data_IF_267702934340
#
_entry.id   IF_267702934340
#
_cell.length_a   1.000
_cell.length_b   1.000
_cell.length_c   1.000
_cell.angle_alpha   90.00
_cell.angle_beta   90.00
_cell.angle_gamma   90.00
#
_symmetry.space_group_name_H-M   'P 1'
#
loop_
_entity.id
_entity.type
_entity.pdbx_description
1 polymer ?
#
# COMPACT_ATOMS: atom_id res chain seq x y z
N UNK A 1 11.93 27.93 6.73
CA UNK A 1 10.70 27.63 6.83
C UNK A 1 10.70 26.32 5.65
N UNK A 2 10.96 25.23 6.74
CA UNK A 2 10.90 24.08 5.36
C UNK A 2 9.40 23.80 4.87
N UNK A 3 8.94 23.80 4.06
CA UNK A 3 7.45 24.17 3.47
C UNK A 3 7.36 22.26 2.98
N UNK A 4 7.05 21.62 4.49
CA UNK A 4 6.69 20.07 4.30
C UNK A 4 5.23 20.27 3.46
N UNK A 5 4.98 19.67 2.95
CA UNK A 5 4.15 18.79 1.70
C UNK A 5 2.88 18.56 2.94
N UNK A 6 1.29 18.94 2.77
CA UNK A 6 0.70 18.28 3.06
C UNK A 6 0.46 16.56 3.11
N UNK A 7 0.17 15.91 4.47
CA UNK A 7 0.47 14.69 4.79
C UNK A 7 -0.85 13.59 4.79
N UNK A 8 -0.77 12.51 4.31
CA UNK A 8 -2.14 11.83 5.02
C UNK A 8 -2.16 11.58 6.81
N UNK A 9 -2.52 11.47 8.08
CA UNK A 9 -2.67 10.91 8.79
C UNK A 9 -1.72 9.68 9.10
N UNK A 10 -1.98 8.82 8.08
CA UNK A 10 -1.32 7.91 8.71
C UNK A 10 0.56 7.73 8.19
N UNK A 11 0.58 8.96 6.77
CA UNK A 11 1.73 9.18 6.30
C UNK A 11 2.85 10.07 7.30
N UNK A 12 1.94 11.09 8.35
CA UNK A 12 2.21 11.88 9.02
C UNK A 12 2.54 11.03 10.78
N UNK A 13 1.90 10.20 10.65
CA UNK A 13 2.39 8.90 12.11
C UNK A 13 3.77 8.32 11.43
N UNK A 14 4.18 7.78 9.92
CA UNK A 14 5.01 7.52 9.95
C UNK A 14 6.10 8.43 9.90
N UNK A 15 6.19 9.49 9.47
CA UNK A 15 7.25 10.50 9.35
C UNK A 15 7.23 10.35 11.47
N UNK A 16 6.58 11.14 12.21
CA UNK A 16 6.78 11.11 13.24
C UNK A 16 7.61 9.59 14.22
N UNK A 17 7.15 8.70 13.79
CA UNK A 17 7.89 7.50 14.03
C UNK A 17 9.48 7.76 13.68
N UNK A 18 9.50 7.94 12.28
CA UNK A 18 11.37 7.86 11.99
C UNK A 18 11.83 8.97 12.38
N UNK A 19 11.25 10.29 12.80
CA UNK A 19 11.99 11.13 13.62
C UNK A 19 12.08 10.61 15.09
N UNK A 20 11.35 9.98 16.33
CA UNK A 20 11.54 9.42 17.35
C UNK A 20 12.63 7.85 17.07
N UNK A 21 12.59 7.26 15.72
CA UNK A 21 13.78 6.63 15.53
C UNK A 21 15.20 6.64 15.82
N UNK A 22 14.96 8.59 14.55
CA UNK A 22 16.06 8.64 14.46
C UNK A 22 16.90 9.40 16.15
N UNK A 23 16.01 10.14 16.81
CA UNK A 23 16.17 10.34 18.22
C UNK A 23 17.07 9.20 18.82
N UNK A 24 16.15 8.44 18.94
CA UNK A 24 16.46 7.14 19.66
C UNK A 24 18.37 6.38 19.10
N UNK A 25 18.31 6.29 18.26
CA UNK A 25 19.75 5.93 17.16
C UNK A 25 20.82 7.28 17.76
N UNK A 26 20.27 8.57 18.01
CA UNK A 26 21.41 9.11 18.58
C UNK A 26 21.92 9.69 16.85
N UNK A 27 20.97 9.87 15.65
CA UNK A 27 21.17 10.17 14.38
C UNK A 27 20.75 11.82 14.66
N UNK A 28 21.94 12.48 13.87
CA UNK A 28 21.48 14.58 13.55
C UNK A 28 20.16 14.15 12.16
N UNK A 29 20.55 13.47 11.30
CA UNK A 29 19.51 13.56 10.43
C UNK A 29 18.56 12.68 9.98
N UNK A 30 17.79 12.84 9.96
CA UNK A 30 16.43 11.67 8.89
C UNK A 30 16.58 11.49 7.92
N UNK A 31 16.81 10.25 7.53
CA UNK A 31 16.79 9.53 6.59
C UNK A 31 15.85 8.96 5.40
N UNK A 32 15.91 8.49 4.26
CA UNK A 32 14.67 7.74 4.08
C UNK A 32 15.13 6.47 4.46
N UNK A 33 15.80 6.00 4.61
CA UNK A 33 15.85 4.93 5.64
C UNK A 33 15.51 4.57 6.66
N UNK A 34 14.93 5.86 7.77
CA UNK A 34 14.42 5.63 8.93
C UNK A 34 12.78 5.70 8.62
N UNK A 35 12.51 6.41 7.61
CA UNK A 35 11.25 6.29 7.24
C UNK A 35 10.81 4.95 6.72
N UNK A 36 11.54 4.49 5.83
CA UNK A 36 11.06 2.63 5.12
C UNK A 36 11.17 1.60 6.88
N UNK A 37 12.05 2.08 7.69
CA UNK A 37 11.92 0.90 9.29
C UNK A 37 10.37 1.89 9.48
N UNK A 38 10.29 2.66 9.82
CA UNK A 38 8.90 3.53 9.88
C UNK A 38 7.61 2.29 9.55
N UNK A 39 7.59 2.15 7.90
CA UNK A 39 6.48 1.86 7.31
C UNK A 39 6.83 0.13 7.91
N UNK A 40 8.23 -0.41 8.22
CA UNK A 40 8.05 -1.83 8.25
C UNK A 40 7.48 -2.64 9.64
N UNK A 41 8.15 -1.33 10.53
CA UNK A 41 7.40 -1.29 12.40
C UNK A 41 5.87 -1.37 12.47
N UNK A 42 5.67 -0.31 11.59
CA UNK A 42 3.91 -0.33 11.31
C UNK A 42 3.30 -2.25 10.68
N UNK A 43 3.66 -2.38 10.31
CA UNK A 43 3.48 -3.52 9.48
C UNK A 43 3.35 -3.40 8.01
N UNK A 44 3.18 -2.01 7.45
CA UNK A 44 2.50 -1.84 5.89
C UNK A 44 3.29 -2.61 4.97
N UNK A 45 4.62 -2.52 5.03
CA UNK A 45 5.41 -3.65 3.92
C UNK A 45 5.13 -5.05 4.09
N UNK A 46 5.10 -5.71 5.04
CA UNK A 46 4.69 -7.06 5.84
C UNK A 46 4.61 -7.90 4.17
N UNK A 47 2.82 -7.40 4.09
CA UNK A 47 2.51 -8.22 3.11
C UNK A 47 2.53 -7.97 1.39
N UNK A 48 2.61 -6.82 1.35
CA UNK A 48 3.66 -6.77 0.05
C UNK A 48 4.70 -7.40 -0.86
N UNK A 49 5.91 -7.18 0.49
CA UNK A 49 7.10 -8.11 0.79
C UNK A 49 6.80 -9.44 0.56
N UNK A 50 6.11 -9.87 1.52
CA UNK A 50 6.16 -11.03 1.73
C UNK A 50 5.21 -11.90 -0.01
N UNK A 51 4.40 -11.11 -0.84
CA UNK A 51 3.78 -11.59 -1.76
C UNK A 51 4.81 -11.25 -2.90
N UNK A 52 6.01 -10.16 -2.52
CA UNK A 52 6.91 -10.32 -4.18
C UNK A 52 8.18 -11.34 -3.41
N UNK A 53 8.48 -11.99 -2.59
CA UNK A 53 9.23 -13.17 -2.18
C UNK A 53 10.26 -12.32 -1.23
N UNK A 54 10.11 -11.46 -1.06
CA UNK A 54 11.04 -10.80 -0.07
C UNK A 54 10.92 -10.84 1.55
N UNK A 55 11.73 -10.73 2.39
CA UNK A 55 11.41 -10.36 4.32
C UNK A 55 11.69 -9.51 5.12
N UNK A 56 10.47 -8.94 5.58
CA UNK A 56 10.56 -7.11 6.23
C UNK A 56 11.78 -7.14 7.26
N UNK A 57 11.60 -8.82 8.13
CA UNK A 57 12.99 -8.72 8.94
C UNK A 57 13.98 -8.70 8.32
N UNK A 58 14.47 -9.23 7.61
CA UNK A 58 15.78 -9.16 6.78
C UNK A 58 16.09 -7.82 6.11
N UNK A 59 14.77 -6.87 5.65
CA UNK A 59 15.10 -5.35 4.95
C UNK A 59 15.50 -4.67 6.67
N UNK A 60 14.43 -4.84 7.46
CA UNK A 60 14.85 -4.02 8.90
C UNK A 60 16.17 -3.92 9.37
N UNK A 61 16.62 -5.19 9.29
CA UNK A 61 18.12 -5.84 9.95
C UNK A 61 19.15 -4.87 8.98
N UNK A 62 19.01 -4.94 7.21
CA UNK A 62 19.83 -4.16 6.68
C UNK A 62 19.81 -2.96 6.94
N UNK A 63 18.90 -2.28 6.87
CA UNK A 63 18.74 -1.03 6.88
C UNK A 63 19.22 -0.33 8.63
N UNK A 64 18.66 -1.34 9.60
CA UNK A 64 19.30 -0.74 11.34
C UNK A 64 20.94 -0.97 10.42
N UNK A 65 21.41 -2.11 10.56
CA UNK A 65 22.93 -1.71 10.13
C UNK A 65 23.54 -1.10 9.35
N UNK A 66 22.66 -0.52 8.48
CA UNK A 66 23.16 0.97 7.36
C UNK A 66 23.26 1.98 8.22
N UNK A 67 21.85 2.49 8.93
CA UNK A 67 21.98 3.30 9.97
C UNK A 67 23.08 3.74 11.15
N UNK A 68 23.55 2.28 11.73
CA UNK A 68 24.31 2.16 12.66
C UNK A 68 26.01 2.65 12.37
N UNK A 69 25.84 1.94 10.88
CA UNK A 69 27.34 2.54 10.80
C UNK A 69 27.98 3.58 10.18
N UNK A 70 26.50 4.41 9.74
CA UNK A 70 26.86 5.19 9.10
C UNK A 70 27.70 6.34 10.19
N UNK A 71 28.23 7.62 9.59
CA UNK A 71 28.37 8.90 10.04
C UNK A 71 27.72 9.70 10.50
N UNK A 72 26.17 9.43 10.47
CA UNK A 72 25.59 10.57 10.94
C UNK A 72 24.89 10.32 12.35
N UNK A 73 25.75 10.74 13.01
CA UNK A 73 25.56 11.08 14.66
C UNK A 73 25.59 12.64 15.34
N UNK A 74 24.92 12.53 16.31
CA UNK A 74 24.53 13.56 17.03
C UNK A 74 26.20 14.01 17.51
N UNK A 75 26.44 15.26 17.20
CA UNK A 75 27.63 16.05 17.91
C UNK A 75 27.55 16.30 18.81
N UNK A 76 26.10 17.26 19.03
CA UNK A 76 25.64 18.01 20.20
C UNK A 76 24.44 17.34 20.95
N UNK A 77 23.55 17.50 22.04
CA UNK A 77 22.42 17.92 23.09
C UNK A 77 21.39 18.69 21.79
N UNK A 78 21.44 18.28 20.71
CA UNK A 78 20.35 18.84 19.74
C UNK A 78 19.14 18.38 20.46
N UNK A 79 17.83 19.12 20.51
CA UNK A 79 16.77 18.80 21.03
C UNK A 79 15.75 17.79 19.51
N UNK A 80 16.16 18.70 18.52
CA UNK A 80 15.54 17.47 17.25
C UNK A 80 16.32 17.21 15.87
N UNK A 81 16.17 16.44 15.20
CA UNK A 81 16.69 15.67 14.38
C UNK A 81 16.70 16.84 13.07
N UNK A 82 17.26 16.78 12.34
CA UNK A 82 17.51 17.59 11.31
C UNK A 82 16.96 16.52 10.01
N UNK A 83 16.30 17.23 8.72
CA UNK A 83 15.89 16.49 7.76
C UNK A 83 17.02 16.65 6.62
N UNK A 84 17.13 15.37 6.13
CA UNK A 84 18.22 15.04 5.12
C UNK A 84 18.12 15.76 3.74
N UNK A 85 19.40 16.13 2.85
CA UNK A 85 18.73 16.63 1.86
C UNK A 85 17.73 15.30 1.34
N UNK A 86 18.23 14.33 1.23
CA UNK A 86 17.88 12.95 0.43
C UNK A 86 16.32 13.17 0.83
N UNK A 87 16.13 13.19 1.87
CA UNK A 87 14.92 12.96 2.70
C UNK A 87 13.71 14.32 2.21
N UNK A 88 14.04 14.88 2.20
CA UNK A 88 13.45 16.45 1.63
C UNK A 88 13.23 16.32 0.27
N UNK A 89 13.91 15.74 -0.68
CA UNK A 89 14.02 15.35 -2.38
C UNK A 89 12.76 14.52 -2.50
N UNK A 90 13.14 13.04 -1.51
CA UNK A 90 11.75 12.08 -1.48
C UNK A 90 10.87 13.32 -1.10
N UNK A 91 10.36 13.83 -0.12
CA UNK A 91 9.25 14.72 -0.02
C UNK A 91 8.60 15.01 -1.11
N UNK A 92 9.60 16.11 -1.87
CA UNK A 92 9.12 16.83 -2.89
C UNK A 92 8.39 15.59 -4.02
N UNK A 93 9.13 14.66 -4.40
CA UNK A 93 9.10 13.77 -5.28
C UNK A 93 7.92 12.93 -4.63
N UNK A 94 7.50 12.60 -3.56
CA UNK A 94 6.53 11.76 -3.29
C UNK A 94 5.11 13.15 -3.49
N UNK A 95 5.20 14.29 -3.44
CA UNK A 95 4.28 15.52 -3.25
C UNK A 95 3.56 15.74 -5.26
N UNK A 96 5.00 15.30 -5.96
CA UNK A 96 4.75 15.64 -6.80
C UNK A 96 4.00 14.43 -8.01
N UNK A 97 4.47 13.02 -7.06
CA UNK A 97 3.10 12.01 -7.49
C UNK A 97 2.32 12.02 -7.27
N UNK A 98 1.24 12.61 -5.64
CA UNK A 98 0.44 12.38 -5.24
C UNK A 98 -0.45 13.65 -6.32
N UNK A 99 0.10 14.76 -6.57
CA UNK A 99 -0.29 15.52 -7.32
C UNK A 99 -0.78 15.45 -8.67
N UNK A 100 0.19 14.34 -9.36
CA UNK A 100 0.05 13.56 -10.75
C UNK A 100 -0.89 12.79 -10.64
N UNK A 101 -1.71 11.99 -9.36
CA UNK A 101 -2.53 11.55 -9.44
C UNK A 101 -4.09 12.08 -8.61
N UNK A 102 -3.78 13.72 -9.07
CA UNK A 102 -5.20 13.92 -8.68
C UNK A 102 -5.15 14.11 -7.24
N UNK A 103 -4.63 14.02 -6.43
CA UNK A 103 -4.32 14.58 -4.71
C UNK A 103 -3.65 15.57 -4.17
N UNK A 104 -3.64 15.65 -2.96
CA UNK A 104 -3.41 17.34 -2.50
C UNK A 104 -2.61 16.53 -1.52
N UNK A 105 -2.51 15.62 -1.36
CA UNK A 105 -1.71 15.24 0.07
C UNK A 105 -0.93 13.76 0.03
N UNK A 106 0.44 13.86 0.68
CA UNK A 106 1.14 12.78 0.28
C UNK A 106 0.92 11.16 1.54
N UNK A 107 0.25 10.54 0.88
CA UNK A 107 -0.11 9.34 1.45
C UNK A 107 1.17 8.28 1.56
N UNK A 108 1.38 7.09 1.86
CA UNK A 108 2.65 6.42 2.31
C UNK A 108 2.97 5.39 0.89
N UNK A 109 2.06 4.95 0.13
CA UNK A 109 2.58 4.69 -1.28
C UNK A 109 3.22 5.89 -2.19
N UNK A 110 2.83 7.00 -1.96
CA UNK A 110 3.64 8.13 -2.86
C UNK A 110 5.07 7.98 -2.18
N UNK A 111 5.03 8.38 -1.05
CA UNK A 111 6.74 7.39 -0.29
C UNK A 111 7.65 7.29 -0.77
N UNK A 112 6.63 5.41 -0.78
CA UNK A 112 7.25 4.38 -1.19
C UNK A 112 8.12 4.45 -2.79
N UNK A 113 6.86 4.82 -3.38
CA UNK A 113 7.01 5.46 -5.20
C UNK A 113 8.12 6.08 -5.03
N UNK A 114 8.44 7.14 -4.37
CA UNK A 114 9.52 8.38 -3.89
C UNK A 114 10.92 7.89 -3.87
N UNK A 115 10.62 7.32 -2.85
CA UNK A 115 12.17 6.20 -2.48
C UNK A 115 12.74 5.27 -3.30
N UNK A 116 11.97 4.33 -4.15
CA UNK A 116 12.39 4.07 -5.24
C UNK A 116 12.84 4.69 -6.13
N UNK A 117 12.57 5.97 -6.31
CA UNK A 117 12.76 6.17 -7.55
C UNK A 117 14.53 7.25 -6.89
N UNK A 118 14.16 7.28 -5.77
CA UNK A 118 15.82 8.27 -5.67
C UNK A 118 17.00 8.00 -5.85
N UNK A 119 17.91 8.68 -6.64
CA UNK A 119 19.26 8.18 -7.21
C UNK A 119 19.72 7.45 -6.11
N UNK A 120 20.89 6.50 -5.96
CA UNK A 120 22.00 6.18 -5.24
C UNK A 120 21.57 6.03 -3.44
N UNK A 121 20.25 6.02 -3.64
CA UNK A 121 19.39 5.87 -2.24
C UNK A 121 20.09 4.44 -2.10
N UNK A 122 20.50 3.93 -0.12
CA UNK A 122 20.34 2.73 0.54
C UNK A 122 19.08 2.34 0.54
N UNK A 123 18.32 3.33 1.00
CA UNK A 123 16.78 2.27 1.00
C UNK A 123 16.37 2.10 -0.18
N UNK A 124 16.30 2.22 -1.49
CA UNK A 124 15.81 2.05 -2.31
C UNK A 124 16.42 0.91 -2.89
N UNK A 125 18.00 0.85 -2.63
CA UNK A 125 19.20 -0.42 -3.23
C UNK A 125 18.27 -1.43 -2.47
N UNK A 126 18.17 -1.57 -1.23
CA UNK A 126 17.66 -2.29 0.07
C UNK A 126 16.49 -3.17 -0.27
N UNK A 127 15.37 -2.09 -0.19
CA UNK A 127 14.40 -1.83 -0.96
C UNK A 127 13.96 -3.43 -2.31
N UNK A 128 15.04 -2.43 -3.41
CA UNK A 128 14.70 -3.51 -4.86
C UNK A 128 15.37 -4.66 -4.25
N UNK A 129 16.73 -4.97 -3.26
CA UNK A 129 16.73 -6.41 -3.33
C UNK A 129 15.82 -7.55 -2.59
N UNK A 130 15.39 -6.94 -2.14
CA UNK A 130 13.84 -7.91 -1.43
C UNK A 130 12.81 -8.19 -2.16
N UNK A 131 12.58 -7.28 -3.58
CA UNK A 131 11.36 -7.49 -4.28
C UNK A 131 11.85 -8.29 -5.89
N UNK A 132 11.31 -9.01 -6.08
CA UNK A 132 11.53 -9.45 -7.39
C UNK A 132 11.06 -9.22 -8.68
N UNK A 133 9.85 -8.19 -8.79
CA UNK A 133 8.93 -7.37 -9.57
C UNK A 133 8.06 -6.23 -8.69
N UNK A 134 8.87 -5.01 -9.23
CA UNK A 134 8.90 -3.49 -8.93
C UNK A 134 7.28 -3.41 -8.83
N UNK A 135 6.76 -3.49 -10.32
CA UNK A 135 5.89 -2.72 -9.92
C UNK A 135 4.32 -4.17 -9.94
N UNK A 136 4.20 -5.16 -9.38
CA UNK A 136 3.50 -6.15 -8.75
C UNK A 136 3.45 -5.20 -7.27
N UNK A 137 4.81 -5.13 -6.88
CA UNK A 137 5.02 -4.47 -5.12
C UNK A 137 4.28 -3.24 -5.20
N UNK A 138 4.55 -2.08 -6.34
CA UNK A 138 3.93 -1.19 -6.22
C UNK A 138 2.35 -1.48 -6.62
N UNK A 139 1.73 -2.45 -7.50
CA UNK A 139 0.07 -2.48 -7.59
C UNK A 139 -0.18 -2.93 -6.13
N UNK A 140 0.58 -3.75 -5.14
CA UNK A 140 0.27 -4.03 -3.83
C UNK A 140 0.05 -3.06 -2.76
N UNK A 141 0.65 -1.86 -2.95
CA UNK A 141 0.91 -0.65 -1.80
C UNK A 141 -0.30 -0.27 -1.40
N UNK A 142 -1.25 0.41 -2.57
CA UNK A 142 -2.47 0.81 -2.03
C UNK A 142 -3.84 -0.28 -1.35
N UNK A 143 -3.93 -1.18 -1.90
CA UNK A 143 -4.28 -2.54 -1.02
C UNK A 143 -4.57 -2.01 0.26
N UNK A 144 -3.20 -2.30 1.08
CA UNK A 144 -2.80 -2.24 2.42
C UNK A 144 -3.48 -0.79 3.26
N UNK A 145 -3.18 0.32 2.12
CA UNK A 145 -3.45 1.42 2.93
C UNK A 145 -4.57 2.05 2.71
N UNK A 146 -5.98 0.94 2.02
CA UNK A 146 -7.47 1.15 2.65
C UNK A 146 -7.73 0.64 3.75
N UNK A 147 -6.79 -0.44 4.38
CA UNK A 147 -7.83 -1.21 5.21
C UNK A 147 -6.91 -0.45 6.62
N UNK A 148 -5.91 0.35 6.64
CA UNK A 148 -6.26 1.13 7.68
C UNK A 148 -6.94 2.67 8.50
N UNK A 149 -7.72 2.73 7.05
CA UNK A 149 -8.87 3.47 7.47
C UNK A 149 -10.07 2.96 8.35
N UNK A 150 -10.19 1.69 7.87
CA UNK A 150 -11.31 1.16 8.55
C UNK A 150 -11.49 0.69 9.82
N UNK A 151 -10.16 0.62 10.33
CA UNK A 151 -9.68 0.61 12.09
C UNK A 151 -9.75 1.55 12.50
N UNK A 152 -9.78 2.74 12.64
CA UNK A 152 -10.03 4.50 13.12
C UNK A 152 -11.31 5.07 12.86
N UNK A 153 -12.35 4.39 12.98
CA UNK A 153 -13.47 4.61 13.08
C UNK A 153 -14.08 4.18 15.03
N UNK A 154 -13.75 5.41 15.83
CA UNK A 154 -14.18 5.68 16.63
C UNK A 154 -15.55 4.58 16.99
N UNK A 155 -14.80 4.63 18.23
CA UNK A 155 -16.34 4.39 19.96
C UNK A 155 -16.88 5.13 20.30
N UNK A 156 -18.14 5.76 19.60
CA UNK A 156 -19.05 6.58 20.24
C UNK A 156 -20.24 6.50 19.53
N UNK A 157 -20.84 5.82 20.90
CA UNK A 157 -22.48 6.08 20.82
C UNK A 157 -23.96 5.70 20.09
N UNK A 158 -24.40 4.98 20.26
CA UNK A 158 -25.16 4.51 20.79
C UNK A 158 -26.23 3.38 19.83
N UNK A 159 -27.16 2.66 20.85
CA UNK A 159 -27.71 1.74 20.89
C UNK A 159 -28.86 1.35 19.60
N UNK A 160 -29.02 1.10 19.43
CA UNK A 160 -30.46 0.26 18.62
C UNK A 160 -29.92 -1.30 17.99
N UNK A 161 -30.64 -2.17 18.22
CA UNK A 161 -30.57 -3.37 18.10
C UNK A 161 -31.20 -4.00 16.88
N UNK A 162 -31.16 -4.85 15.94
CA UNK A 162 -31.71 -6.09 15.28
C UNK A 162 -31.49 -6.64 14.38
N UNK A 163 -31.26 -8.21 14.79
CA UNK A 163 -30.96 -9.33 14.34
C UNK A 163 -31.11 -9.48 12.94
N UNK A 164 -30.30 -10.51 12.57
CA UNK A 164 -30.75 -11.59 11.64
C UNK A 164 -29.46 -11.28 10.59
N UNK A 165 -28.08 -11.85 10.84
CA UNK A 165 -27.22 -12.72 9.96
C UNK A 165 -27.43 -13.83 10.54
N UNK A 166 -27.45 -15.13 9.49
CA UNK A 166 -27.52 -16.61 9.62
C UNK A 166 -25.76 -16.61 9.17
N UNK A 167 -25.05 -17.20 10.13
CA UNK A 167 -24.10 -17.94 10.13
C UNK A 167 -23.45 -18.60 9.45
N UNK A 168 -22.88 -19.22 8.74
CA UNK A 168 -21.66 -19.50 8.09
C UNK A 168 -20.38 -19.83 8.49
N UNK A 169 -20.13 -20.43 9.45
CA UNK A 169 -19.11 -21.18 10.46
C UNK A 169 -18.14 -22.23 8.95
N UNK A 170 -17.77 -21.41 8.50
CA UNK A 170 -16.47 -22.19 8.10
C UNK A 170 -14.96 -21.77 9.00
N UNK A 171 -15.26 -23.37 10.54
CA UNK A 171 -13.91 -23.73 10.39
C UNK A 171 -12.30 -23.64 9.63
N UNK A 172 -11.97 -22.62 9.21
CA UNK A 172 -10.58 -23.01 8.67
C UNK A 172 -9.31 -21.85 9.80
N UNK A 173 -8.81 -22.81 10.67
CA UNK A 173 -7.67 -22.66 11.06
C UNK A 173 -6.79 -22.94 10.32
N UNK A 174 -5.80 -21.63 10.24
CA UNK A 174 -4.14 -21.48 9.55
C UNK A 174 -4.46 -21.14 7.87
N UNK A 175 -5.07 -19.90 7.46
CA UNK A 175 -5.13 -19.18 6.35
C UNK A 175 -4.80 -17.42 6.81
N UNK A 176 -3.57 -16.87 6.89
CA UNK A 176 -4.28 -15.22 7.16
C UNK A 176 -5.07 -14.73 6.11
N UNK A 177 -6.13 -14.72 7.17
CA UNK A 177 -7.58 -13.67 6.69
C UNK A 177 -7.05 -12.64 5.64
N UNK A 178 -7.93 -13.02 4.76
CA UNK A 178 -7.79 -11.57 3.54
C UNK A 178 -6.83 -11.40 2.60
N UNK A 179 -7.05 -12.20 1.74
CA UNK A 179 -6.21 -12.15 0.54
C UNK A 179 -7.49 -11.26 -0.58
N UNK A 180 -7.54 -10.04 -0.58
CA UNK A 180 -7.65 -9.14 -0.75
C UNK A 180 -8.01 -8.55 -2.27
N UNK A 181 -7.78 -9.88 -3.05
CA UNK A 181 -8.03 -10.03 -4.70
C UNK A 181 -9.66 -8.91 -4.66
N UNK A 182 -10.27 -9.32 -3.30
CA UNK A 182 -11.94 -8.70 -3.49
C UNK A 182 -11.85 -6.89 -3.55
N UNK A 183 -10.24 -6.51 -3.09
CA UNK A 183 -10.23 -5.28 -2.89
C UNK A 183 -9.87 -4.80 -4.32
N UNK A 184 -9.57 -5.63 -5.23
CA UNK A 184 -8.75 -5.33 -6.48
C UNK A 184 -9.77 -5.68 -7.48
N UNK A 185 -10.68 -6.03 -7.30
CA UNK A 185 -11.83 -6.15 -8.42
C UNK A 185 -13.12 -6.54 -7.43
N UNK A 186 -14.25 -5.49 -8.64
CA UNK A 186 -15.34 -5.61 -8.43
C UNK A 186 -16.29 -7.10 -8.47
N UNK A 187 -16.54 -7.59 -7.57
CA UNK A 187 -17.34 -8.63 -7.93
C UNK A 187 -18.68 -8.29 -8.87
N UNK A 188 -18.62 -8.76 -9.92
CA UNK A 188 -20.00 -8.31 -10.41
C UNK A 188 -21.02 -9.05 -10.10
N UNK A 189 -21.09 -10.55 -9.57
CA UNK A 189 -21.84 -11.11 -8.70
C UNK A 189 -23.14 -10.73 -7.82
N UNK A 190 -22.15 -9.62 -6.75
CA UNK A 190 -22.53 -8.93 -5.76
C UNK A 190 -23.09 -7.46 -6.43
N UNK A 191 -23.06 -7.34 -7.25
CA UNK A 191 -24.03 -5.76 -8.75
C UNK A 191 -25.09 -6.36 -9.24
N UNK A 192 -25.41 -7.94 -9.55
CA UNK A 192 -26.66 -8.89 -10.28
C UNK A 192 -28.00 -7.53 -9.92
N UNK A 193 -27.75 -6.99 -9.05
CA UNK A 193 -29.38 -6.55 -8.50
C UNK A 193 -29.10 -5.11 -8.92
N UNK A 194 -28.73 -4.23 -9.22
CA UNK A 194 -28.19 -3.49 -9.84
C UNK A 194 -28.21 -2.87 -11.12
N UNK A 195 -28.15 -4.13 -11.50
CA UNK A 195 -28.11 -4.38 -13.27
C UNK A 195 -29.62 -4.35 -14.04
N UNK A 196 -29.80 -3.94 -15.19
CA UNK A 196 -30.62 -4.34 -16.00
C UNK A 196 -30.75 -5.71 -16.04
N UNK A 197 -32.17 -6.42 -16.27
CA UNK A 197 -31.58 -7.97 -16.50
C UNK A 197 -31.37 -8.29 -18.31
N UNK A 198 -30.33 -8.96 -18.69
CA UNK A 198 -30.33 -9.15 -19.91
C UNK A 198 -31.42 -9.83 -20.83
N UNK A 199 -32.07 -8.89 -21.84
CA UNK A 199 -33.22 -9.42 -22.56
C UNK A 199 -32.59 -9.63 -24.24
N UNK A 200 -32.90 -10.61 -24.65
CA UNK A 200 -32.46 -10.78 -26.43
C UNK A 200 -31.07 -11.26 -26.79
N UNK A 201 -30.25 -11.68 -25.81
CA UNK A 201 -28.84 -12.20 -26.69
C UNK A 201 -28.49 -13.73 -25.64
N UNK A 202 -29.66 -14.29 -26.01
CA UNK A 202 -29.79 -15.76 -25.50
C UNK A 202 -28.51 -16.72 -26.39
N UNK A 203 -28.48 -16.03 -28.20
CA UNK A 203 -27.36 -16.57 -28.54
C UNK A 203 -25.84 -16.80 -28.65
N UNK A 204 -25.62 -15.28 -28.04
CA UNK A 204 -24.33 -14.61 -27.97
C UNK A 204 -24.19 -15.05 -26.00
N UNK A 205 -25.06 -15.21 -25.22
CA UNK A 205 -24.40 -15.42 -23.92
C UNK A 205 -24.00 -17.18 -24.08
N UNK A 206 -25.04 -18.11 -25.03
CA UNK A 206 -24.33 -19.42 -25.06
C UNK A 206 -22.97 -19.52 -25.70
N UNK A 207 -22.75 -18.78 -26.52
CA UNK A 207 -21.42 -18.75 -27.24
C UNK A 207 -20.28 -18.06 -26.50
N UNK A 208 -20.40 -17.15 -25.25
CA UNK A 208 -19.88 -16.93 -24.23
C UNK A 208 -19.20 -18.17 -23.29
N UNK A 209 -20.60 -18.42 -22.76
CA UNK A 209 -20.53 -19.94 -22.37
C UNK A 209 -19.43 -21.24 -22.90
N UNK A 210 -19.90 -21.30 -23.72
CA UNK A 210 -19.13 -22.29 -24.78
C UNK A 210 -17.38 -21.72 -24.78
N UNK A 211 -17.37 -21.01 -25.21
CA UNK A 211 -16.11 -20.17 -24.78
C UNK A 211 -15.18 -20.73 -23.82
N UNK A 212 -15.82 -20.12 -22.40
CA UNK A 212 -15.38 -20.43 -21.54
C UNK A 212 -15.20 -21.07 -20.65
N UNK A 213 -16.03 -22.50 -21.01
CA UNK A 213 -16.10 -24.12 -20.75
C UNK A 213 -14.45 -24.49 -21.93
N UNK A 214 -13.88 -24.18 -22.68
CA UNK A 214 -12.65 -24.42 -23.19
C UNK A 214 -11.24 -24.55 -21.78
N UNK A 215 -11.15 -25.64 -22.21
CA UNK A 215 -9.41 -25.75 -21.31
C UNK A 215 -8.53 -24.65 -21.55
N UNK A 216 -8.66 -23.88 -23.16
CA UNK A 216 -7.40 -23.27 -23.37
C UNK A 216 -8.50 -22.25 -24.87
N UNK A 217 -7.85 -21.22 -24.47
CA UNK A 217 -8.14 -19.83 -25.13
C UNK A 217 -9.77 -19.63 -25.04
N UNK A 218 -9.98 -19.63 -23.21
CA UNK A 218 -11.07 -19.42 -22.72
C UNK A 218 -11.28 -17.78 -22.71
N UNK A 219 -10.89 -17.05 -23.40
CA UNK A 219 -11.33 -15.52 -23.11
C UNK A 219 -12.36 -15.11 -24.40
N UNK A 220 -13.72 -14.49 -24.50
CA UNK A 220 -14.63 -13.93 -25.12
C UNK A 220 -14.11 -12.63 -25.49
N UNK A 221 -14.06 -12.14 -26.48
CA UNK A 221 -14.07 -10.69 -27.05
C UNK A 221 -15.48 -10.57 -27.45
N UNK A 222 -15.90 -9.64 -27.46
CA UNK A 222 -17.73 -9.15 -27.02
C UNK A 222 -16.80 -7.88 -28.54
N UNK A 223 -17.33 -7.67 -29.29
CA UNK A 223 -16.95 -6.12 -30.02
C UNK A 223 -18.81 -6.10 -30.44
N UNK A 224 -18.97 -4.62 -30.56
CA UNK A 224 -20.18 -4.66 -30.91
C UNK A 224 -19.78 -2.33 -31.42
N UNK A 225 -20.74 -1.75 -31.90
CA UNK A 225 -21.24 -0.81 -31.71
C UNK A 225 -21.94 0.09 -30.12
N UNK A 226 -20.99 1.36 -30.09
CA UNK A 226 -21.02 1.79 -28.24
C UNK A 226 -23.18 2.29 -28.74
N UNK A 227 -23.67 1.50 -27.25
CA UNK A 227 -24.88 1.82 -27.18
C UNK A 227 -25.51 -0.14 -27.28
N UNK A 228 -24.53 -0.89 -27.98
CA UNK A 228 -25.38 -2.06 -28.10
C UNK A 228 -25.53 -3.29 -27.11
N UNK A 229 -25.17 -3.03 -25.59
CA UNK A 229 -25.66 -3.29 -24.40
C UNK A 229 -24.00 -3.50 -24.22
#
# INVERSE_FOLDING_TARGET
>A
MDNIPKMTFQMDRADTVAVELCKKKGNLFITPEHLLISFIDQGYLTFPLMMCGGDDFKLRKELDNYILNSDNKFIDDFDLPFRSIQYMNMLDNAYRIAVSCGKDMVARHHAIKAILDLPESMAAFLLRSQIDDENMFMSLIPSVENKDVDDDIDDDDDDTLDDDIDNYALDDDDMPSTMTWHNLVTCVNDEVTKHNPLIGRSEELDRIMQILCRRDKNNPILIGEPGVG
#
